data_IF_849836084633
#
_entry.id   IF_849836084633
#
_cell.length_a   1.000
_cell.length_b   1.000
_cell.length_c   1.000
_cell.angle_alpha   90.00
_cell.angle_beta   90.00
_cell.angle_gamma   90.00
#
_symmetry.space_group_name_H-M   'P 1'
#
loop_
_entity.id
_entity.type
_entity.pdbx_description
1 polymer ?
#
# COMPACT_ATOMS: atom_id res chain seq x y z
N UNK A 1 31.06 30.80 -28.77
CA UNK A 1 29.29 30.51 -28.68
C UNK A 1 29.63 29.81 -27.24
N UNK A 2 28.52 29.84 -26.53
CA UNK A 2 27.74 28.89 -25.22
C UNK A 2 26.18 28.89 -25.50
N UNK A 3 25.90 27.66 -25.10
CA UNK A 3 24.15 27.60 -25.35
C UNK A 3 24.04 26.81 -23.63
N UNK A 4 23.00 27.15 -23.01
CA UNK A 4 22.65 26.96 -21.46
C UNK A 4 20.78 26.33 -22.11
N UNK A 5 20.85 25.26 -21.43
CA UNK A 5 19.22 25.08 -20.65
C UNK A 5 18.83 24.99 -19.40
N UNK A 6 17.53 24.89 -18.93
CA UNK A 6 17.08 24.45 -17.65
C UNK A 6 15.89 23.72 -17.88
N UNK A 7 15.96 22.58 -17.24
CA UNK A 7 15.38 21.86 -17.36
C UNK A 7 14.44 21.87 -15.84
N UNK A 8 13.02 21.89 -16.10
CA UNK A 8 12.32 21.91 -14.69
C UNK A 8 12.25 20.37 -14.27
N UNK A 9 12.45 20.13 -12.87
CA UNK A 9 12.08 18.82 -12.24
C UNK A 9 10.51 18.41 -12.51
N UNK A 10 10.42 17.42 -12.80
CA UNK A 10 8.85 17.13 -12.90
C UNK A 10 8.96 15.68 -12.05
N UNK A 11 7.82 15.22 -11.34
CA UNK A 11 7.90 13.91 -11.08
C UNK A 11 6.39 13.98 -10.99
N UNK A 12 5.82 12.31 -11.74
CA UNK A 12 4.47 12.28 -11.28
C UNK A 12 3.91 10.20 -10.63
N UNK A 13 3.22 10.65 -10.05
CA UNK A 13 2.65 9.73 -9.85
C UNK A 13 1.08 9.06 -9.75
N UNK A 14 0.85 7.88 -10.31
CA UNK A 14 -0.73 7.60 -10.79
C UNK A 14 -0.99 6.26 -9.20
N UNK A 15 -1.80 6.33 -8.68
CA UNK A 15 -2.26 5.27 -7.75
C UNK A 15 -3.69 4.64 -8.46
N UNK A 16 -3.92 3.61 -8.61
CA UNK A 16 -5.12 2.68 -9.56
C UNK A 16 -5.50 1.63 -8.09
N UNK A 17 -6.68 1.43 -7.91
CA UNK A 17 -7.37 0.69 -7.48
C UNK A 17 -8.99 0.62 -7.92
N UNK A 18 -9.15 -0.73 -7.71
CA UNK A 18 -10.87 -1.20 -7.63
C UNK A 18 -11.62 -0.56 -8.00
N UNK A 19 -11.65 1.08 -6.76
CA UNK A 19 -13.04 1.93 -7.15
C UNK A 19 -12.52 3.22 -7.95
N UNK A 20 -11.37 3.39 -8.51
CA UNK A 20 -11.01 4.79 -9.54
C UNK A 20 -9.64 4.69 -10.05
N UNK A 21 -9.15 5.89 -10.29
CA UNK A 21 -7.36 6.41 -10.46
C UNK A 21 -7.24 7.69 -9.49
N UNK A 22 -6.20 7.78 -9.15
CA UNK A 22 -5.29 9.54 -8.59
C UNK A 22 -4.57 9.67 -9.43
N UNK A 23 -3.98 11.00 -9.75
CA UNK A 23 -2.82 11.16 -10.83
C UNK A 23 -2.50 12.18 -9.87
N UNK A 24 -1.22 12.28 -9.50
CA UNK A 24 -0.43 13.33 -8.58
C UNK A 24 0.56 13.91 -9.99
N UNK A 25 1.12 15.14 -9.50
CA UNK A 25 2.00 15.85 -10.32
C UNK A 25 3.19 16.97 -10.01
N UNK A 26 4.15 16.92 -9.64
CA UNK A 26 4.53 17.65 -9.16
C UNK A 26 5.74 18.65 -10.33
N UNK A 27 5.87 20.03 -10.24
CA UNK A 27 6.34 20.87 -11.38
C UNK A 27 7.57 22.15 -10.27
N UNK A 28 8.93 21.92 -10.54
CA UNK A 28 9.99 22.44 -10.03
C UNK A 28 10.33 22.13 -8.48
N UNK A 29 11.36 23.01 -8.52
CA UNK A 29 12.18 22.78 -7.40
C UNK A 29 11.41 23.18 -5.57
N UNK A 30 10.94 22.03 -5.23
CA UNK A 30 10.48 22.73 -3.90
C UNK A 30 9.16 22.22 -4.01
N UNK A 31 8.46 21.50 -4.92
CA UNK A 31 7.04 22.07 -5.14
C UNK A 31 6.56 20.06 -4.53
N UNK A 32 5.16 20.22 -3.74
CA UNK A 32 4.80 19.17 -3.17
C UNK A 32 3.10 19.02 -3.67
N UNK A 33 2.84 17.79 -3.67
CA UNK A 33 1.41 18.02 -4.53
C UNK A 33 1.00 16.62 -3.40
N UNK A 34 -0.11 16.81 -2.72
CA UNK A 34 -0.98 15.42 -1.90
C UNK A 34 -2.39 15.90 -2.55
N UNK A 35 -2.85 14.48 -2.63
CA UNK A 35 -4.42 14.19 -3.03
C UNK A 35 -4.90 13.06 -1.61
N UNK A 36 -6.17 13.51 -1.03
CA UNK A 36 -6.78 12.56 -0.40
C UNK A 36 -8.13 11.77 -1.61
N UNK A 37 -7.22 10.74 -1.90
CA UNK A 37 -8.79 9.75 -2.81
C UNK A 37 -9.76 9.86 -2.76
N UNK A 38 -10.86 10.59 -3.19
CA UNK A 38 -12.17 9.96 -2.63
C UNK A 38 -12.93 9.02 -3.54
N UNK A 39 -13.13 7.81 -2.15
CA UNK A 39 -13.64 6.64 -2.59
C UNK A 39 -12.67 5.74 -2.41
N UNK A 40 -11.57 5.82 -2.41
CA UNK A 40 -10.77 5.07 -2.16
C UNK A 40 -10.47 4.21 -0.45
N UNK A 41 -11.85 3.10 0.02
CA UNK A 41 -11.64 2.40 1.01
C UNK A 41 -11.32 1.06 1.34
N UNK A 42 -9.74 0.84 1.39
CA UNK A 42 -9.46 -0.57 1.52
C UNK A 42 -10.05 -1.37 2.84
N UNK A 43 -10.62 -2.24 2.45
CA UNK A 43 -11.71 -3.23 3.56
C UNK A 43 -10.90 -4.23 3.86
N UNK A 44 -11.06 -4.80 4.82
CA UNK A 44 -10.37 -6.06 5.46
C UNK A 44 -11.63 -6.49 6.09
N UNK A 45 -12.49 -7.30 5.00
CA UNK A 45 -13.66 -8.05 5.03
C UNK A 45 -13.28 -9.65 4.30
N UNK A 46 -14.18 -10.70 5.16
CA UNK A 46 -13.68 -11.55 4.94
C UNK A 46 -14.89 -11.98 3.63
N UNK A 47 -15.79 -11.20 3.40
CA UNK A 47 -16.88 -11.02 1.73
C UNK A 47 -16.16 -10.48 1.17
N UNK A 48 -15.61 -10.06 1.32
CA UNK A 48 -14.83 -9.09 -0.12
C UNK A 48 -13.76 -9.79 -0.22
N UNK A 49 -12.64 -9.14 0.05
CA UNK A 49 -10.68 -9.22 0.29
C UNK A 49 -10.85 -10.92 0.84
N UNK A 50 -11.56 -11.66 1.40
CA UNK A 50 -11.16 -12.38 1.88
C UNK A 50 -10.08 -13.33 2.82
N UNK A 51 -9.93 -14.96 2.42
CA UNK A 51 -8.92 -15.39 4.06
C UNK A 51 -7.55 -15.25 2.99
N UNK A 52 -6.37 -15.44 3.58
CA UNK A 52 -4.85 -15.74 3.15
C UNK A 52 -4.12 -16.33 4.04
N UNK A 53 -3.36 -17.65 3.76
CA UNK A 53 -2.45 -17.76 5.01
C UNK A 53 -1.21 -17.02 4.86
N UNK A 54 -0.15 -17.23 5.63
CA UNK A 54 0.79 -17.00 6.19
C UNK A 54 1.83 -16.49 4.95
N UNK A 55 1.61 -17.34 3.69
CA UNK A 55 2.21 -17.28 2.95
C UNK A 55 1.38 -16.71 1.58
N UNK A 56 0.24 -16.20 2.09
CA UNK A 56 -0.72 -15.40 1.08
C UNK A 56 -1.67 -16.20 -0.19
N UNK A 57 -1.32 -17.32 0.05
CA UNK A 57 -2.04 -18.42 -0.59
C UNK A 57 -3.56 -17.95 -0.03
N UNK A 58 -4.46 -17.88 -1.17
CA UNK A 58 -6.20 -18.03 -1.05
C UNK A 58 -6.40 -18.82 0.08
N UNK A 59 -7.25 -18.73 0.74
CA UNK A 59 -7.72 -19.69 1.83
C UNK A 59 -9.82 -20.17 1.18
N UNK A 60 -10.10 -18.82 0.68
CA UNK A 60 -11.35 -18.71 0.50
C UNK A 60 -12.74 -17.40 0.81
N UNK A 61 -13.01 -17.71 0.27
CA UNK A 61 -14.38 -16.06 0.59
C UNK A 61 -15.55 -16.71 1.30
N UNK A 62 -16.35 -16.13 2.55
CA UNK A 62 -17.40 -16.49 2.64
C UNK A 62 -18.42 -16.41 3.85
N UNK A 63 -19.31 -16.28 4.04
CA UNK A 63 -20.10 -15.74 5.44
C UNK A 63 -20.14 -17.27 5.98
N UNK A 64 -18.95 -16.60 7.91
CA UNK A 64 -19.73 -17.63 8.56
C UNK A 64 -19.62 -19.29 8.49
N UNK A 65 -18.90 -20.38 8.51
CA UNK A 65 -17.76 -20.49 9.25
C UNK A 65 -16.78 -21.48 9.05
N UNK A 66 -16.08 -21.60 8.05
CA UNK A 66 -14.77 -22.66 7.54
C UNK A 66 -13.79 -22.94 7.65
N UNK A 67 -13.11 -21.01 8.43
CA UNK A 67 -11.40 -21.22 8.72
C UNK A 67 -11.47 -21.82 9.91
N UNK A 68 -10.68 -22.62 10.60
CA UNK A 68 -10.76 -23.64 11.82
C UNK A 68 -9.23 -22.62 11.68
N UNK A 69 -9.72 -21.65 13.52
CA UNK A 69 -8.42 -20.75 13.59
C UNK A 69 -7.47 -21.94 14.15
N UNK A 70 -7.69 -23.14 14.42
CA UNK A 70 -6.31 -23.46 14.79
C UNK A 70 -5.16 -24.05 13.71
N UNK A 71 -5.37 -23.38 12.67
CA UNK A 71 -3.80 -22.56 11.38
C UNK A 71 -3.91 -21.71 12.24
N UNK A 72 -2.11 -22.05 12.78
CA UNK A 72 -1.94 -20.35 13.64
C UNK A 72 -1.60 -19.33 12.75
N UNK A 73 -2.05 -19.28 11.47
CA UNK A 73 -1.61 -17.98 10.69
C UNK A 73 -2.32 -17.59 9.76
N UNK A 74 -3.19 -17.07 9.90
CA UNK A 74 -4.64 -16.96 8.98
C UNK A 74 -4.93 -15.46 9.23
N UNK A 75 -5.28 -14.42 8.21
CA UNK A 75 -4.63 -12.96 7.36
C UNK A 75 -6.63 -12.67 6.81
N UNK A 76 -7.04 -11.77 6.87
CA UNK A 76 -7.70 -11.42 5.91
C UNK A 76 -6.93 -10.12 4.61
N UNK A 77 -7.02 -10.27 3.80
CA UNK A 77 -6.49 -9.56 2.71
C UNK A 77 -7.13 -8.10 2.71
N UNK A 78 -6.71 -7.20 1.86
CA UNK A 78 -7.43 -6.26 2.12
C UNK A 78 -8.17 -6.41 0.28
N UNK A 79 -9.58 -5.73 0.34
CA UNK A 79 -10.48 -5.68 -0.76
C UNK A 79 -9.57 -5.25 -1.83
N UNK A 80 -8.37 -4.59 -2.28
CA UNK A 80 -7.69 -3.98 -3.42
C UNK A 80 -6.54 -4.76 -3.40
N UNK A 81 -5.95 -4.72 -4.52
CA UNK A 81 -4.32 -4.83 -5.16
C UNK A 81 -4.37 -3.09 -5.91
N UNK A 82 -3.52 -2.36 -5.36
CA UNK A 82 -3.51 -0.82 -5.59
C UNK A 82 -2.20 -1.38 -6.42
N UNK A 83 -2.31 -0.71 -7.82
CA UNK A 83 -1.16 -0.41 -8.81
C UNK A 83 -1.28 1.14 -8.88
N UNK A 84 1.01 1.20 -8.14
CA UNK A 84 1.01 2.56 -8.47
C UNK A 84 2.27 2.60 -10.05
N UNK A 85 2.00 3.63 -10.37
CA UNK A 85 2.87 3.98 -11.52
C UNK A 85 3.53 5.22 -11.09
N UNK A 86 5.02 5.35 -11.16
CA UNK A 86 5.92 6.57 -11.15
C UNK A 86 6.72 6.74 -11.78
N UNK A 87 7.10 8.42 -12.91
CA UNK A 87 7.99 8.57 -12.77
C UNK A 87 8.85 10.03 -13.20
N UNK A 88 9.82 10.24 -13.12
CA UNK A 88 10.18 11.58 -12.73
C UNK A 88 11.25 11.83 -13.93
N UNK A 89 11.78 13.08 -14.28
CA UNK A 89 13.12 13.59 -14.71
C UNK A 89 13.92 13.63 -14.35
N UNK A 90 14.02 13.13 -12.95
CA UNK A 90 15.92 13.01 -11.74
C UNK A 90 15.34 12.10 -11.45
N UNK A 91 16.42 11.73 -10.85
CA UNK A 91 16.39 10.44 -9.52
C UNK A 91 15.44 10.33 -8.57
N UNK A 92 15.08 9.03 -8.50
CA UNK A 92 13.70 9.54 -7.55
C UNK A 92 13.48 8.16 -6.27
N UNK A 93 12.66 8.25 -5.59
CA UNK A 93 12.68 7.08 -4.32
C UNK A 93 11.10 7.04 -4.46
N UNK A 94 10.49 6.02 -4.21
CA UNK A 94 8.98 5.32 -4.00
C UNK A 94 9.45 4.62 -2.99
N UNK A 95 7.90 5.19 -2.21
CA UNK A 95 7.90 4.57 -0.47
C UNK A 95 5.98 4.66 -0.31
N UNK A 96 6.14 3.74 1.04
CA UNK A 96 4.84 3.25 1.22
C UNK A 96 5.03 3.78 2.76
N UNK A 97 4.13 4.63 3.67
CA UNK A 97 4.43 4.89 4.65
C UNK A 97 2.92 4.66 5.88
N UNK A 98 2.96 3.74 6.64
CA UNK A 98 1.87 3.45 6.94
C UNK A 98 1.97 2.80 8.51
N UNK A 99 0.98 2.67 9.12
CA UNK A 99 1.24 1.70 11.01
C UNK A 99 -0.18 0.95 10.83
N UNK A 100 0.36 0.83 12.17
CA UNK A 100 -1.08 -1.05 12.45
C UNK A 100 -2.32 -0.14 12.23
N UNK A 101 -3.70 -0.59 12.43
CA UNK A 101 -4.71 -0.10 12.40
C UNK A 101 -5.13 0.13 13.95
N UNK A 102 -5.96 1.24 14.67
CA UNK A 102 -6.41 0.56 16.24
C UNK A 102 -7.77 0.68 16.02
N UNK A 103 -8.36 -0.07 16.94
CA UNK A 103 -9.48 -0.23 16.89
C UNK A 103 -10.22 1.21 17.93
N UNK A 104 -11.50 1.40 17.62
CA UNK A 104 -12.68 2.70 17.91
C UNK A 104 -12.85 2.60 19.04
N UNK A 105 -13.19 1.44 19.39
CA UNK A 105 -14.21 1.03 20.90
C UNK A 105 -13.81 0.41 21.91
N UNK A 106 -11.98 0.34 21.94
CA UNK A 106 -11.00 -0.49 22.66
C UNK A 106 -9.87 0.00 22.63
N UNK A 107 -8.99 -0.59 23.78
CA UNK A 107 -7.78 -0.07 23.82
C UNK A 107 -6.94 -1.79 22.57
N UNK A 108 -6.96 -1.08 21.43
CA UNK A 108 -6.53 -2.52 20.28
C UNK A 108 -5.27 -1.67 19.10
N UNK A 109 -4.95 -2.58 18.49
CA UNK A 109 -3.87 -2.43 17.52
C UNK A 109 -3.91 -3.73 16.61
N UNK A 110 -4.00 -3.41 15.31
CA UNK A 110 -3.85 -4.00 14.47
C UNK A 110 -2.29 -4.17 13.57
N UNK A 111 -2.03 -4.88 13.33
CA UNK A 111 -0.62 -4.80 12.79
C UNK A 111 -1.06 -4.90 10.86
N UNK A 112 -0.92 -3.64 10.12
CA UNK A 112 -0.97 -3.70 8.74
C UNK A 112 0.17 -4.77 7.80
N UNK A 113 -0.17 -5.32 7.30
CA UNK A 113 1.27 -6.53 6.78
C UNK A 113 0.99 -6.07 5.27
N UNK A 114 2.03 -5.65 4.57
CA UNK A 114 1.42 -5.38 2.59
C UNK A 114 3.06 -6.37 2.36
N UNK A 115 2.49 -6.67 1.25
CA UNK A 115 3.66 -7.22 0.17
C UNK A 115 3.64 -6.62 -1.14
N UNK A 116 5.24 -6.35 -1.53
CA UNK A 116 4.86 -5.30 -2.97
C UNK A 116 5.43 -6.35 -4.05
N UNK A 117 4.86 -6.22 -5.28
CA UNK A 117 5.35 -6.60 -6.68
C UNK A 117 5.84 -6.42 -7.95
N UNK A 118 6.43 -5.80 -8.52
CA UNK A 118 7.04 -5.74 -10.10
C UNK A 118 5.97 -6.21 -10.68
N UNK A 119 5.05 -6.98 -10.75
CA UNK A 119 4.23 -7.98 -11.48
C UNK A 119 3.29 -8.46 -10.85
N UNK A 120 2.10 -8.42 -11.10
CA UNK A 120 0.76 -9.09 -10.24
C UNK A 120 0.88 -10.22 -9.86
N UNK A 121 1.41 -10.68 -10.79
CA UNK A 121 1.73 -12.53 -10.31
C UNK A 121 2.96 -12.80 -9.65
N UNK A 122 3.92 -11.80 -9.30
CA UNK A 122 5.32 -11.65 -8.34
C UNK A 122 5.06 -10.43 -7.09
N UNK A 123 4.93 -10.89 -6.41
CA UNK A 123 5.15 -10.16 -5.36
C UNK A 123 6.58 -10.94 -3.86
N UNK A 124 7.17 -9.86 -3.36
CA UNK A 124 8.00 -10.09 -2.63
C UNK A 124 7.56 -10.36 -1.81
N UNK A 125 8.61 -10.18 -0.40
CA UNK A 125 8.79 -10.84 0.89
C UNK A 125 7.53 -9.47 1.77
N UNK A 126 7.02 -10.18 2.93
CA UNK A 126 6.01 -9.38 3.73
C UNK A 126 6.61 -8.15 4.49
N UNK A 127 6.29 -7.03 4.68
CA UNK A 127 6.43 -6.30 5.31
C UNK A 127 5.81 -5.67 6.25
N UNK A 128 6.00 -5.57 7.27
CA UNK A 128 4.86 -5.24 8.50
C UNK A 128 4.76 -4.06 9.33
N UNK A 129 3.52 -3.39 9.02
CA UNK A 129 3.50 -1.69 9.96
C UNK A 129 3.11 -1.73 11.37
N UNK A 130 3.75 -2.13 12.03
CA UNK A 130 3.82 -2.47 13.93
C UNK A 130 3.70 -1.19 14.18
N UNK A 131 4.10 -0.15 13.97
CA UNK A 131 4.45 1.21 14.19
C UNK A 131 4.30 2.21 13.51
N UNK A 132 3.36 3.52 14.48
CA UNK A 132 2.78 4.96 13.10
C UNK A 132 4.04 5.56 12.19
N UNK A 133 3.33 5.24 11.30
CA UNK A 133 4.55 6.73 10.18
C UNK A 133 5.45 5.70 9.43
N UNK A 134 5.71 3.82 10.05
CA UNK A 134 6.95 3.30 9.04
C UNK A 134 6.74 3.37 8.15
N UNK A 135 7.86 3.59 7.67
CA UNK A 135 8.00 3.48 6.03
C UNK A 135 8.69 2.03 5.49
N UNK A 136 7.83 1.75 4.49
CA UNK A 136 8.89 0.60 3.51
C UNK A 136 9.25 1.38 2.45
N UNK A 137 11.07 1.38 2.07
CA UNK A 137 11.32 1.55 1.04
C UNK A 137 11.12 0.41 -0.21
N UNK A 138 10.11 1.17 -0.87
CA UNK A 138 10.20 0.28 -2.20
C UNK A 138 10.97 0.08 -3.41
N UNK A 139 11.70 1.08 -3.98
CA UNK A 139 12.42 1.05 -5.31
C UNK A 139 12.99 3.09 -5.12
N UNK A 140 14.52 2.66 -5.92
CA UNK A 140 15.14 4.25 -6.11
C UNK A 140 15.12 3.98 -7.45
N UNK A 141 14.97 4.98 -8.40
CA UNK A 141 15.29 5.08 -10.02
C UNK A 141 15.94 6.07 -10.15
N UNK A 142 16.42 5.94 -11.31
CA UNK A 142 17.23 6.85 -12.10
C UNK A 142 17.02 8.03 -13.17
N UNK A 143 16.88 9.25 -13.31
CA UNK A 143 15.91 9.91 -13.58
C UNK A 143 15.49 9.49 -15.35
N UNK A 144 14.40 9.65 -16.21
CA UNK A 144 13.91 9.11 -16.61
C UNK A 144 13.29 7.88 -16.68
N UNK A 145 13.59 7.01 -15.94
CA UNK A 145 12.58 5.41 -15.21
C UNK A 145 11.73 5.40 -15.05
N UNK A 146 10.65 4.76 -16.02
CA UNK A 146 9.45 4.28 -15.17
C UNK A 146 9.55 3.39 -13.96
N UNK A 147 8.41 2.98 -13.30
CA UNK A 147 8.45 2.25 -12.09
C UNK A 147 6.63 1.95 -11.84
N UNK A 148 6.07 0.67 -12.31
CA UNK A 148 5.42 0.16 -11.86
C UNK A 148 5.20 -0.93 -10.76
N UNK A 149 4.27 -0.91 -9.82
CA UNK A 149 4.67 -1.57 -8.70
C UNK A 149 3.28 -2.02 -8.23
N UNK A 150 2.62 -3.18 -7.59
CA UNK A 150 1.46 -3.97 -6.96
C UNK A 150 1.71 -3.91 -5.87
N UNK A 151 0.73 -3.29 -5.17
CA UNK A 151 0.71 -3.80 -3.59
C UNK A 151 -0.41 -4.30 -3.08
N UNK A 152 -0.39 -5.35 -1.70
CA UNK A 152 -1.63 -6.25 -1.41
C UNK A 152 -1.25 -5.60 0.05
N UNK A 153 -2.32 -5.93 0.90
CA UNK A 153 -2.21 -5.43 2.29
C UNK A 153 -3.12 -6.82 2.75
N UNK A 154 -2.69 -7.33 4.06
CA UNK A 154 -3.62 -8.25 5.06
C UNK A 154 -3.11 -7.33 6.13
N UNK A 155 -4.28 -8.20 7.32
CA UNK A 155 -4.60 -7.95 8.39
C UNK A 155 -4.57 -9.19 9.35
N UNK A 156 -3.41 -9.63 10.47
CA UNK A 156 -4.21 -10.81 11.50
C UNK A 156 -5.53 -11.19 11.53
N UNK A 157 -5.60 -12.46 11.54
CA UNK A 157 -7.07 -13.18 12.48
C UNK A 157 -6.60 -14.24 13.11
N UNK A 158 -6.91 -14.03 14.53
CA UNK A 158 -6.12 -14.85 15.37
C UNK A 158 -7.09 -15.27 16.44
N UNK A 159 -7.39 -16.09 17.35
CA UNK A 159 -8.04 -15.91 18.23
C UNK A 159 -7.85 -14.76 19.81
N UNK A 160 -6.54 -13.87 19.30
CA UNK A 160 -6.12 -13.14 20.49
C UNK A 160 -6.81 -11.79 19.88
N UNK A 161 -7.42 -11.64 19.08
CA UNK A 161 -7.90 -10.00 18.14
C UNK A 161 -9.10 -9.84 18.80
N UNK A 162 -9.49 -8.94 19.46
CA UNK A 162 -10.88 -8.63 19.80
C UNK A 162 -11.56 -8.45 18.21
N UNK A 163 -12.74 -8.62 18.45
CA UNK A 163 -13.91 -8.18 17.26
C UNK A 163 -14.12 -6.44 17.58
N UNK A 164 -14.63 -5.75 16.40
CA UNK A 164 -14.73 -4.79 16.47
C UNK A 164 -13.92 -3.79 15.14
N UNK A 165 -14.04 -2.54 14.87
CA UNK A 165 -13.47 -1.66 13.72
C UNK A 165 -12.35 -1.32 14.62
N UNK A 166 -11.26 -1.02 13.37
CA UNK A 166 -10.14 -1.02 13.43
C UNK A 166 -9.76 0.45 12.11
N UNK A 167 -9.41 1.80 12.31
CA UNK A 167 -8.78 2.28 11.28
C UNK A 167 -7.51 2.35 11.07
N UNK A 168 -6.56 2.79 10.22
CA UNK A 168 -5.59 2.69 9.67
C UNK A 168 -5.59 4.25 8.15
N UNK A 169 -4.59 4.31 8.43
CA UNK A 169 -3.69 4.87 6.80
C UNK A 169 -2.43 4.70 6.39
N UNK A 170 -3.47 4.32 5.30
CA UNK A 170 -1.82 4.16 4.48
C UNK A 170 -1.56 5.07 3.19
N UNK A 171 0.02 5.37 2.96
CA UNK A 171 0.28 6.92 2.31
C UNK A 171 1.02 6.41 1.25
N UNK A 172 1.01 6.80 -0.42
CA UNK A 172 1.81 6.26 -0.90
C UNK A 172 2.75 7.62 -1.46
N UNK A 173 4.22 7.31 -1.66
CA UNK A 173 4.72 8.32 -1.36
C UNK A 173 5.70 8.74 -2.08
N UNK A 174 5.98 9.36 -3.35
CA UNK A 174 7.23 9.60 -4.25
C UNK A 174 7.82 10.56 -3.71
N UNK A 175 9.51 10.77 -3.78
CA UNK A 175 10.03 12.05 -3.53
C UNK A 175 11.21 12.29 -4.76
N UNK A 176 11.61 13.29 -5.53
CA UNK A 176 12.85 13.22 -6.46
C UNK A 176 14.01 13.64 -5.42
N UNK A 177 15.05 13.10 -5.46
CA UNK A 177 16.60 12.90 -4.71
C UNK A 177 17.04 13.91 -5.33
#
# INVERSE_FOLDING_TARGET
>A
LQTRAFIPCYLEMKVTGNQGQTMLKSYGPGADTKASPKGYLLTFDNEIGGFVSERWYTLGHGSNPEINFDLNEVYIQGSDVFKVEVWANGNYKYEVEAGPLTAEDHDGSLPLQMRSGYRMDRFGGTFTFDEAGKICNIAEKDACEELTVYHQFRVPYTRNIAQGRYDGIVKFRAVTL
#
